data_IF_531472554103
#
_entry.id   IF_531472554103
#
_cell.length_a   1.000
_cell.length_b   1.000
_cell.length_c   1.000
_cell.angle_alpha   90.00
_cell.angle_beta   90.00
_cell.angle_gamma   90.00
#
_symmetry.space_group_name_H-M   'P 1'
#
loop_
_entity.id
_entity.type
_entity.pdbx_description
1 polymer ?
#
# COMPACT_ATOMS: atom_id res chain seq x y z
N UNK A 1 -2.82 -21.30 29.69
CA UNK A 1 -2.02 -20.38 29.12
C UNK A 1 -2.23 -19.22 29.20
N UNK A 2 -1.79 -18.11 29.73
CA UNK A 2 -2.02 -16.63 29.43
C UNK A 2 -1.70 -16.46 27.77
N UNK A 3 -2.78 -15.98 26.63
CA UNK A 3 -2.25 -15.72 25.82
C UNK A 3 -0.95 -14.29 25.60
N UNK A 4 0.26 -14.32 25.38
CA UNK A 4 0.83 -13.17 25.56
C UNK A 4 0.31 -11.90 24.66
N UNK A 5 -0.63 -10.93 25.13
CA UNK A 5 -0.87 -10.16 24.33
C UNK A 5 -0.10 -9.66 23.54
N UNK A 6 0.57 -10.04 22.31
CA UNK A 6 1.58 -9.40 21.90
C UNK A 6 1.38 -9.54 20.57
N UNK A 7 2.23 -8.77 19.60
CA UNK A 7 1.58 -8.77 18.07
C UNK A 7 2.40 -10.17 17.65
N UNK A 8 1.27 -10.82 16.64
CA UNK A 8 1.66 -12.41 15.99
C UNK A 8 1.82 -11.95 14.18
N UNK A 9 1.60 -10.87 13.99
CA UNK A 9 1.17 -10.97 12.18
C UNK A 9 1.35 -9.22 11.68
N UNK A 10 2.18 -9.39 10.57
CA UNK A 10 2.57 -8.09 10.00
C UNK A 10 1.92 -8.38 8.88
N UNK A 11 1.12 -7.29 8.55
CA UNK A 11 0.58 -7.36 7.07
C UNK A 11 0.92 -5.92 6.02
N UNK A 12 1.31 -6.77 5.37
CA UNK A 12 2.09 -5.45 4.13
C UNK A 12 1.47 -4.96 3.21
N UNK A 13 0.93 -3.85 2.09
CA UNK A 13 0.76 -3.59 1.32
C UNK A 13 2.30 -4.42 0.04
N UNK A 14 1.78 -4.03 -1.21
CA UNK A 14 3.23 -4.34 -1.98
C UNK A 14 3.80 -2.63 -2.40
N UNK A 15 3.27 -2.33 -3.36
CA UNK A 15 3.69 -1.40 -4.19
C UNK A 15 4.17 -0.41 -3.30
N UNK A 16 5.55 0.65 -3.09
CA UNK A 16 5.64 1.44 -2.27
C UNK A 16 6.19 1.33 -0.91
N UNK A 17 5.86 -0.03 -0.56
CA UNK A 17 6.02 -0.81 1.03
C UNK A 17 6.72 -1.63 0.87
N UNK A 18 6.91 -2.87 0.39
CA UNK A 18 7.67 -3.94 0.10
C UNK A 18 8.58 -4.21 -1.63
N UNK A 19 7.43 -3.39 -2.28
CA UNK A 19 8.14 -3.66 -3.68
C UNK A 19 8.02 -2.11 -3.97
N UNK A 20 8.58 -2.11 -5.76
CA UNK A 20 8.29 -1.04 -6.82
C UNK A 20 8.53 0.37 -6.09
N UNK A 21 9.57 0.93 -5.73
CA UNK A 21 9.82 2.49 -4.61
C UNK A 21 9.55 3.82 -5.47
N UNK A 22 8.43 4.00 -4.16
CA UNK A 22 7.58 5.27 -4.98
C UNK A 22 5.99 4.77 -5.71
N UNK A 23 6.11 3.68 -5.81
CA UNK A 23 4.75 2.96 -6.28
C UNK A 23 4.83 3.51 -7.95
N UNK A 24 5.66 3.24 -8.64
CA UNK A 24 6.08 3.72 -10.14
C UNK A 24 5.36 3.32 -10.94
N UNK A 25 5.23 1.69 -10.96
CA UNK A 25 4.72 1.42 -12.01
C UNK A 25 2.80 1.44 -12.10
N UNK A 26 2.31 1.57 -11.11
CA UNK A 26 1.02 2.05 -11.13
C UNK A 26 0.98 3.24 -11.72
N UNK A 27 1.81 4.51 -10.91
CA UNK A 27 1.64 5.75 -11.44
C UNK A 27 2.15 6.12 -12.84
N UNK A 28 3.47 5.47 -14.02
CA UNK A 28 3.37 5.10 -14.57
C UNK A 28 2.52 4.86 -15.81
N UNK A 29 1.69 3.75 -15.35
CA UNK A 29 0.68 3.16 -16.50
C UNK A 29 -0.54 4.04 -16.02
N UNK A 30 -1.15 4.57 -15.19
CA UNK A 30 -2.11 5.63 -14.99
C UNK A 30 -1.82 6.67 -16.40
N UNK A 31 -0.65 7.24 -15.87
CA UNK A 31 0.08 8.67 -16.93
C UNK A 31 -0.42 8.06 -17.86
N UNK A 32 0.46 7.05 -18.80
CA UNK A 32 0.39 6.72 -20.13
C UNK A 32 -0.97 5.84 -20.42
N UNK A 33 -1.80 5.70 -19.97
CA UNK A 33 -3.57 5.14 -19.68
C UNK A 33 -4.27 6.71 -20.36
N UNK A 34 -4.28 7.40 -19.68
CA UNK A 34 -4.56 8.43 -19.23
C UNK A 34 -4.71 9.28 -20.91
N UNK A 35 -3.15 9.55 -20.98
CA UNK A 35 -2.67 10.35 -21.64
C UNK A 35 -2.80 10.02 -23.16
N UNK A 36 -2.80 8.48 -23.60
CA UNK A 36 -3.46 8.07 -24.64
C UNK A 36 -4.92 8.16 -24.90
N UNK A 37 -5.81 8.37 -23.84
CA UNK A 37 -7.10 8.88 -24.10
C UNK A 37 -7.10 10.47 -24.29
N UNK A 38 -6.49 10.93 -23.81
CA UNK A 38 -6.19 12.74 -24.37
C UNK A 38 -6.87 13.26 -22.95
N UNK A 39 -6.22 12.71 -22.12
CA UNK A 39 -6.04 13.26 -20.27
C UNK A 39 -5.03 13.51 -19.45
N UNK A 40 -4.46 14.52 -19.09
CA UNK A 40 -3.39 15.05 -18.83
C UNK A 40 -3.01 15.16 -17.40
N UNK A 41 -3.11 14.46 -16.42
CA UNK A 41 -3.23 13.95 -15.31
C UNK A 41 -1.87 15.14 -14.40
N UNK A 42 -1.79 15.33 -13.51
CA UNK A 42 -0.44 15.55 -12.73
C UNK A 42 0.15 14.34 -12.07
N UNK A 43 1.57 13.85 -11.66
CA UNK A 43 1.63 12.70 -10.77
C UNK A 43 1.22 13.01 -9.56
N UNK A 44 0.77 13.99 -8.86
CA UNK A 44 -0.30 14.42 -7.15
C UNK A 44 -1.44 13.89 -7.81
N UNK A 45 -2.30 14.11 -8.53
CA UNK A 45 -3.68 13.77 -9.24
C UNK A 45 -3.61 12.38 -9.13
N UNK A 46 -2.78 11.23 -9.63
CA UNK A 46 -2.27 10.36 -10.40
C UNK A 46 -2.09 9.76 -9.06
N UNK A 47 -1.11 9.86 -7.65
CA UNK A 47 -1.11 8.99 -6.64
C UNK A 47 -1.72 9.39 -5.56
N UNK A 48 -2.70 10.87 -5.72
CA UNK A 48 -3.49 10.89 -4.15
C UNK A 48 -4.99 9.53 -3.88
N UNK A 49 -5.26 9.01 -5.10
CA UNK A 49 -6.38 7.69 -5.37
C UNK A 49 -5.54 6.96 -4.55
N UNK A 50 -4.20 6.51 -4.72
CA UNK A 50 -3.04 5.20 -5.19
C UNK A 50 -3.30 4.31 -3.71
N UNK A 51 -3.25 2.80 -3.57
CA UNK A 51 -3.61 2.16 -2.60
C UNK A 51 -5.36 1.45 -3.13
N UNK A 52 -5.89 2.13 -3.71
CA UNK A 52 -7.76 2.24 -4.08
C UNK A 52 -7.34 0.71 -5.23
N UNK A 53 -8.38 -0.12 -5.11
CA UNK A 53 -8.32 -1.02 -6.20
C UNK A 53 -8.50 -0.18 -7.59
N UNK A 54 -8.15 -0.55 -8.78
CA UNK A 54 -7.51 -0.30 -10.02
C UNK A 54 -8.91 1.01 -10.75
N UNK A 55 -10.20 0.02 -10.83
CA UNK A 55 -11.23 0.70 -11.27
C UNK A 55 -12.02 1.87 -10.69
N UNK A 56 -12.17 1.90 -9.26
CA UNK A 56 -12.33 2.62 -8.31
C UNK A 56 -10.93 3.56 -8.31
N UNK A 57 -10.30 3.60 -8.50
CA UNK A 57 -8.92 4.73 -8.49
C UNK A 57 -9.24 5.71 -9.62
N UNK A 58 -9.63 4.65 -11.25
CA UNK A 58 -9.83 5.12 -12.64
C UNK A 58 -11.12 6.34 -12.30
N UNK A 59 -11.86 5.97 -11.91
CA UNK A 59 -13.25 6.63 -11.89
C UNK A 59 -12.82 7.78 -10.81
N UNK A 60 -12.75 7.62 -9.42
CA UNK A 60 -11.88 9.31 -9.11
C UNK A 60 -11.58 9.59 -9.89
N UNK A 61 -10.18 9.41 -10.43
CA UNK A 61 -9.16 10.50 -11.47
C UNK A 61 -10.44 10.76 -12.83
N UNK A 62 -10.97 10.25 -13.27
CA UNK A 62 -12.23 11.07 -14.13
C UNK A 62 -13.17 11.73 -13.30
N UNK A 63 -13.12 11.69 -12.10
CA UNK A 63 -14.04 12.60 -10.88
C UNK A 63 -13.12 13.96 -10.93
N UNK A 64 -12.47 13.78 -10.47
CA UNK A 64 -11.70 14.99 -10.49
C UNK A 64 -12.09 16.28 -11.54
N UNK A 65 -12.10 17.39 -11.06
CA UNK A 65 -12.20 18.44 -11.96
C UNK A 65 -11.49 18.61 -13.27
N UNK A 66 -10.34 18.37 -13.37
CA UNK A 66 -9.35 18.08 -14.32
C UNK A 66 -9.92 17.17 -15.23
N UNK A 67 -9.67 15.83 -14.58
CA UNK A 67 -10.71 14.58 -15.47
C UNK A 67 -11.70 14.77 -16.00
N UNK A 68 -12.79 15.76 -15.61
CA UNK A 68 -13.96 15.32 -16.07
C UNK A 68 -13.78 16.89 -17.07
N UNK A 69 -13.37 18.12 -16.95
CA UNK A 69 -13.42 18.81 -17.96
C UNK A 69 -12.67 18.51 -19.82
N UNK A 70 -11.17 17.80 -18.88
CA UNK A 70 -10.39 16.94 -20.41
C UNK A 70 -11.04 16.02 -21.13
N UNK A 71 -12.24 15.06 -20.55
CA UNK A 71 -13.27 14.24 -21.05
C UNK A 71 -13.96 14.83 -21.45
N UNK A 72 -14.80 16.13 -20.86
CA UNK A 72 -15.59 16.83 -22.04
C UNK A 72 -15.19 17.57 -23.00
N UNK A 73 -14.01 17.81 -22.81
CA UNK A 73 -13.35 18.45 -24.26
C UNK A 73 -12.89 17.78 -25.09
N UNK A 74 -12.72 16.35 -24.69
CA UNK A 74 -12.26 15.22 -25.35
C UNK A 74 -13.35 14.88 -26.62
N UNK A 75 -14.25 14.25 -25.39
CA UNK A 75 -15.46 13.45 -26.09
C UNK A 75 -16.50 14.38 -26.21
N UNK A 76 -16.66 15.19 -26.01
CA UNK A 76 -18.25 16.03 -26.28
C UNK A 76 -19.33 15.70 -25.16
N UNK A 77 -19.40 14.42 -24.12
CA UNK A 77 -19.98 13.86 -23.21
C UNK A 77 -19.47 13.44 -21.64
N UNK A 78 -19.93 13.30 -20.75
CA UNK A 78 -19.33 13.06 -19.57
C UNK A 78 -19.56 11.68 -19.55
N UNK A 79 -18.21 11.32 -18.82
CA UNK A 79 -17.51 9.67 -19.25
C UNK A 79 -18.98 8.37 -17.99
N UNK A 80 -18.77 7.64 -18.47
CA UNK A 80 -19.21 6.73 -18.11
C UNK A 80 -18.38 5.06 -17.82
N UNK A 81 -19.70 4.71 -17.35
CA UNK A 81 -18.97 3.09 -16.36
C UNK A 81 -18.22 2.59 -17.46
N UNK A 82 -18.96 2.37 -18.85
CA UNK A 82 -18.18 1.64 -19.82
C UNK A 82 -16.96 2.09 -19.91
N UNK A 83 -16.51 3.16 -20.28
CA UNK A 83 -15.30 4.03 -20.52
C UNK A 83 -14.30 3.70 -19.31
N UNK A 84 -14.85 3.67 -18.03
CA UNK A 84 -13.97 2.80 -16.61
C UNK A 84 -13.76 1.86 -17.29
N UNK A 85 -14.47 1.08 -17.83
CA UNK A 85 -14.11 -0.31 -17.91
C UNK A 85 -12.36 -0.63 -19.20
N UNK A 86 -13.20 0.06 -20.14
CA UNK A 86 -12.39 0.53 -21.19
C UNK A 86 -10.65 0.65 -20.72
N UNK A 87 -10.67 1.54 -20.43
CA UNK A 87 -9.26 2.15 -19.57
C UNK A 87 -8.79 1.14 -18.32
N UNK A 88 -9.17 0.44 -17.93
CA UNK A 88 -9.34 -0.14 -17.06
C UNK A 88 -8.51 -1.69 -17.70
N UNK A 89 -9.48 -1.96 -18.74
CA UNK A 89 -8.65 -3.17 -19.21
C UNK A 89 -6.82 -2.49 -19.82
N UNK A 90 -7.03 -1.21 -20.88
CA UNK A 90 -5.90 -0.91 -21.22
C UNK A 90 -4.91 -0.88 -20.01
N UNK A 91 -5.25 -0.07 -18.77
CA UNK A 91 -4.72 -0.39 -17.76
C UNK A 91 -3.86 -1.73 -17.30
N UNK A 92 -4.79 -3.15 -17.16
CA UNK A 92 -4.20 -4.10 -17.35
C UNK A 92 -3.38 -4.71 -18.12
N UNK A 93 -3.34 -4.38 -19.16
CA UNK A 93 -2.80 -4.66 -20.10
C UNK A 93 -1.57 -4.06 -19.95
N UNK A 94 -1.45 -2.43 -19.94
CA UNK A 94 -0.33 -1.91 -19.89
C UNK A 94 0.39 -2.88 -18.82
N UNK A 95 0.15 -2.67 -17.09
CA UNK A 95 0.68 -3.21 -15.80
C UNK A 95 0.61 -4.43 -16.12
N UNK A 96 0.35 -5.52 -17.13
CA UNK A 96 1.07 -6.57 -17.24
C UNK A 96 2.39 -6.59 -17.90
N UNK A 97 2.81 -5.73 -19.09
CA UNK A 97 3.86 -5.76 -19.28
C UNK A 97 5.17 -5.30 -18.85
N UNK A 98 4.74 -4.80 -17.78
CA UNK A 98 6.08 -3.71 -17.08
C UNK A 98 5.69 -3.86 -15.58
N UNK A 99 4.99 -5.04 -14.84
CA UNK A 99 4.95 -4.83 -13.73
C UNK A 99 5.75 -5.84 -12.87
N UNK A 100 6.45 -6.74 -13.92
CA UNK A 100 7.61 -7.60 -12.99
C UNK A 100 8.87 -6.73 -12.61
N UNK A 101 9.41 -5.82 -13.37
CA UNK A 101 10.31 -5.39 -13.56
C UNK A 101 10.37 -3.74 -12.80
N UNK A 102 9.30 -3.87 -11.94
CA UNK A 102 9.31 -3.03 -10.49
C UNK A 102 8.91 -3.98 -9.58
N UNK A 103 8.84 -4.95 -9.24
CA UNK A 103 9.16 -6.13 -8.46
C UNK A 103 9.86 -6.58 -7.70
N UNK A 104 10.79 -5.43 -7.72
CA UNK A 104 11.94 -5.95 -6.78
C UNK A 104 11.69 -4.63 -5.79
N UNK A 105 12.10 -5.85 -4.72
CA UNK A 105 11.98 -5.74 -2.89
C UNK A 105 12.59 -3.98 -2.80
N UNK A 106 11.97 -2.94 -2.34
CA UNK A 106 12.68 -2.06 -1.38
C UNK A 106 13.75 -2.25 -0.65
N UNK A 107 14.56 -1.51 -0.27
CA UNK A 107 16.03 -1.79 0.49
C UNK A 107 15.72 -2.12 2.00
N UNK A 108 16.70 -3.30 2.53
CA UNK A 108 15.96 -3.49 3.73
C UNK A 108 14.57 -4.48 3.79
N UNK A 109 13.65 -4.64 3.02
CA UNK A 109 12.68 -5.16 3.21
C UNK A 109 13.12 -6.61 3.58
N UNK A 110 13.97 -7.18 2.67
CA UNK A 110 13.88 -8.67 2.38
C UNK A 110 14.48 -9.29 4.22
N UNK A 111 15.74 -8.57 4.44
CA UNK A 111 16.09 -8.35 6.14
C UNK A 111 15.38 -8.42 6.94
N UNK A 112 14.49 -7.24 6.69
CA UNK A 112 13.61 -6.72 7.92
C UNK A 112 12.55 -7.95 8.14
N UNK A 113 12.20 -8.50 6.81
CA UNK A 113 11.01 -9.58 6.89
C UNK A 113 11.69 -11.00 7.47
N UNK A 114 12.68 -11.45 7.65
CA UNK A 114 13.78 -12.31 7.93
C UNK A 114 13.68 -11.99 9.29
N UNK A 115 14.44 -10.92 9.56
CA UNK A 115 13.83 -11.07 11.45
C UNK A 115 13.07 -10.63 11.80
N UNK A 116 11.77 -10.23 11.33
CA UNK A 116 10.57 -10.12 11.79
C UNK A 116 10.18 -11.82 11.91
N UNK A 117 10.46 -12.97 10.91
CA UNK A 117 10.24 -14.28 11.07
C UNK A 117 10.68 -14.62 12.03
N UNK A 118 11.89 -14.53 12.29
CA UNK A 118 12.88 -15.06 13.73
C UNK A 118 12.48 -14.83 14.97
N UNK A 119 11.60 -13.64 14.77
CA UNK A 119 10.98 -13.52 16.25
C UNK A 119 9.68 -14.02 16.18
N UNK A 120 9.17 -14.93 15.33
CA UNK A 120 8.14 -15.66 15.34
C UNK A 120 6.88 -15.28 15.04
N UNK A 121 7.19 -13.71 13.92
CA UNK A 121 5.75 -13.14 13.72
C UNK A 121 5.44 -14.07 12.60
N UNK A 122 4.26 -13.79 12.00
CA UNK A 122 3.21 -14.32 10.44
C UNK A 122 3.94 -13.00 9.76
N UNK A 123 3.95 -13.38 8.29
CA UNK A 123 3.84 -12.30 7.30
C UNK A 123 3.02 -12.49 6.35
N UNK A 124 1.62 -11.85 6.56
CA UNK A 124 0.67 -11.41 5.44
C UNK A 124 0.63 -10.19 4.36
N UNK A 125 -0.35 -10.43 3.73
CA UNK A 125 -0.48 -8.74 2.70
C UNK A 125 -1.30 -8.74 2.12
N UNK A 126 -2.03 -7.59 1.88
CA UNK A 126 -2.99 -7.29 1.48
C UNK A 126 -2.99 -6.62 0.05
N UNK A 127 -3.32 -6.19 -1.10
CA UNK A 127 -2.68 -5.21 -2.38
C UNK A 127 -3.82 -5.10 -2.83
N UNK A 128 -3.55 -3.57 -3.82
CA UNK A 128 -5.00 -3.30 -4.49
C UNK A 128 -4.92 -3.97 -5.45
N UNK A 129 -3.96 -4.52 -5.80
CA UNK A 129 -3.31 -5.79 -7.15
C UNK A 129 -4.73 -6.77 -7.09
N UNK A 130 -5.17 -7.33 -8.68
CA UNK A 130 -5.41 -8.12 -8.47
C UNK A 130 -5.00 -9.63 -8.54
N UNK A 131 -5.58 -10.90 -8.43
CA UNK A 131 -4.98 -12.06 -8.61
C UNK A 131 -4.32 -12.14 -9.27
N UNK A 132 -4.80 -11.65 -10.69
CA UNK A 132 -4.08 -12.29 -11.82
C UNK A 132 -2.49 -11.15 -12.41
N UNK A 133 -2.56 -9.99 -11.79
CA UNK A 133 -1.32 -9.31 -11.42
C UNK A 133 -0.13 -9.61 -10.45
N UNK A 134 -0.85 -10.41 -9.19
CA UNK A 134 0.19 -10.95 -8.33
C UNK A 134 0.65 -12.02 -8.85
N UNK A 135 -0.09 -12.87 -9.76
CA UNK A 135 1.00 -14.33 -10.57
C UNK A 135 2.20 -13.34 -11.50
N UNK A 136 2.36 -12.14 -11.80
CA UNK A 136 3.86 -11.99 -12.37
C UNK A 136 4.51 -11.10 -11.38
N UNK A 137 3.94 -10.30 -9.85
CA UNK A 137 4.64 -9.74 -8.55
C UNK A 137 5.21 -11.16 -7.99
N UNK A 138 4.53 -12.17 -7.27
CA UNK A 138 5.22 -12.79 -6.70
C UNK A 138 6.41 -13.47 -6.93
N UNK A 139 6.25 -14.33 -8.32
CA UNK A 139 7.60 -14.77 -8.46
C UNK A 139 8.87 -14.14 -8.10
N UNK A 140 8.71 -12.43 -9.19
CA UNK A 140 9.93 -12.04 -9.28
C UNK A 140 10.37 -11.50 -7.91
N UNK A 141 9.62 -11.37 -6.98
CA UNK A 141 9.34 -10.71 -5.36
C UNK A 141 10.43 -11.78 -4.84
N UNK A 142 9.81 -13.19 -5.11
CA UNK A 142 10.55 -14.06 -4.40
C UNK A 142 11.63 -15.02 -4.77
N UNK A 143 11.95 -14.48 -5.94
CA UNK A 143 13.55 -14.73 -7.04
C UNK A 143 14.09 -13.88 -5.84
N UNK A 144 14.02 -12.52 -6.09
CA UNK A 144 14.94 -11.70 -4.65
C UNK A 144 14.81 -11.45 -3.48
N UNK A 145 14.31 -12.96 -3.22
CA UNK A 145 13.78 -13.08 -1.67
C UNK A 145 13.03 -12.51 -0.59
N UNK A 146 11.76 -11.62 -1.06
CA UNK A 146 10.85 -11.32 -0.69
C UNK A 146 9.74 -12.53 -0.72
N UNK A 147 8.90 -12.86 0.43
CA UNK A 147 7.66 -13.92 -0.03
C UNK A 147 6.97 -13.57 1.31
N UNK A 148 5.69 -13.57 1.24
CA UNK A 148 4.07 -13.35 2.22
C UNK A 148 4.07 -14.95 2.46
N UNK A 149 3.50 -15.17 3.95
CA UNK A 149 2.93 -16.44 3.86
C UNK A 149 1.81 -16.32 3.41
N UNK A 150 1.03 -15.45 3.39
CA UNK A 150 -0.69 -15.10 2.86
C UNK A 150 -0.62 -13.64 2.44
N UNK A 151 -1.16 -13.96 0.75
CA UNK A 151 -1.38 -12.86 0.24
C UNK A 151 -2.97 -12.78 -0.50
N UNK A 152 -3.76 -11.56 0.06
CA UNK A 152 -5.24 -11.20 -0.63
C UNK A 152 -5.17 -10.61 -1.22
N UNK A 153 -6.07 -10.21 -2.28
CA UNK A 153 -6.70 -9.28 -3.28
C UNK A 153 -7.64 -9.00 -3.44
N UNK A 154 -8.43 -8.03 -3.36
CA UNK A 154 -9.91 -7.50 -3.64
C UNK A 154 -10.29 -8.53 -4.42
N UNK A 155 -10.62 -9.25 -5.53
CA UNK A 155 -11.39 -10.09 -6.19
C UNK A 155 -11.51 -11.38 -5.44
N UNK A 156 -10.58 -12.05 -3.89
CA UNK A 156 -10.77 -12.53 -3.33
C UNK A 156 -12.06 -12.53 -2.13
N UNK A 157 -11.83 -11.18 -1.61
CA UNK A 157 -13.07 -10.83 -1.33
C UNK A 157 -14.07 -10.15 -1.45
N UNK A 158 -13.94 -10.05 -2.53
CA UNK A 158 -15.34 -9.00 -3.60
C UNK A 158 -14.96 -7.82 -3.05
N UNK A 159 -14.37 -7.21 -1.89
CA UNK A 159 -14.07 -5.53 -1.70
C UNK A 159 -12.79 -5.11 -1.05
N UNK A 160 -12.35 -3.77 -1.65
CA UNK A 160 -10.90 -3.47 -1.67
C UNK A 160 -10.80 -2.35 -0.22
N UNK A 161 -9.95 -1.96 0.21
CA UNK A 161 -8.94 -1.18 0.80
C UNK A 161 -10.39 0.62 0.78
N UNK A 162 -11.09 1.03 2.02
CA UNK A 162 -10.60 1.04 2.99
C UNK A 162 -11.10 -0.09 3.68
N UNK A 163 -11.95 -1.37 3.01
CA UNK A 163 -12.59 -1.87 3.83
C UNK A 163 -11.78 -3.27 4.66
N UNK A 164 -12.19 -3.44 5.41
CA UNK A 164 -11.29 -4.45 6.68
C UNK A 164 -11.08 -6.17 6.24
N UNK A 165 -11.46 -6.40 5.11
CA UNK A 165 -11.91 -7.76 4.28
C UNK A 165 -10.78 -8.45 4.05
N UNK A 166 -9.85 -7.80 3.32
CA UNK A 166 -8.74 -8.42 2.86
C UNK A 166 -8.03 -8.92 4.15
N UNK A 167 -7.63 -7.67 5.01
CA UNK A 167 -6.63 -8.16 6.28
C UNK A 167 -7.69 -9.19 6.87
N UNK A 168 -9.22 -9.31 7.59
CA UNK A 168 -9.11 -10.32 8.20
C UNK A 168 -9.65 -11.42 7.17
N UNK A 169 -9.63 -12.00 6.42
CA UNK A 169 -9.39 -12.88 5.21
C UNK A 169 -8.20 -13.60 5.60
N UNK A 170 -6.96 -12.56 5.63
CA UNK A 170 -5.48 -12.81 5.93
C UNK A 170 -5.65 -13.29 7.14
N UNK A 171 -6.32 -12.70 8.19
CA UNK A 171 -5.67 -13.67 9.22
C UNK A 171 -6.67 -14.51 9.55
N UNK A 172 -7.63 -14.76 9.07
CA UNK A 172 -8.56 -16.09 9.10
C UNK A 172 -7.58 -17.13 8.63
N UNK A 173 -6.62 -17.00 7.47
CA UNK A 173 -5.90 -18.00 6.71
C UNK A 173 -4.99 -18.09 7.67
N UNK A 174 -4.17 -17.33 8.13
CA UNK A 174 -3.07 -17.71 8.99
C UNK A 174 -3.27 -18.11 10.36
N UNK A 175 -4.50 -17.99 10.70
CA UNK A 175 -4.66 -17.99 12.02
C UNK A 175 -4.21 -17.37 13.28
N UNK A 176 -4.70 -16.20 13.00
CA UNK A 176 -4.50 -15.07 13.81
C UNK A 176 -5.63 -14.38 14.23
N UNK A 177 -5.97 -13.97 15.72
CA UNK A 177 -6.90 -13.51 16.58
C UNK A 177 -6.04 -13.02 18.00
N UNK A 178 -6.54 -11.84 18.79
CA UNK A 178 -7.60 -11.21 17.84
C UNK A 178 -7.43 -10.09 16.71
N UNK A 179 -7.62 -8.99 16.44
CA UNK A 179 -7.01 -7.73 15.47
C UNK A 179 -6.28 -7.03 15.95
N UNK A 180 -6.15 -6.87 17.10
CA UNK A 180 -5.52 -5.89 18.08
C UNK A 180 -3.56 -6.85 18.29
N UNK A 181 -3.76 -8.03 18.15
CA UNK A 181 -2.75 -8.90 17.98
C UNK A 181 -2.06 -8.40 16.33
N UNK A 182 -2.30 -7.60 15.66
CA UNK A 182 -1.97 -7.48 13.78
C UNK A 182 -1.29 -6.19 13.96
N UNK A 183 -0.03 -5.90 12.76
CA UNK A 183 -0.32 -4.73 12.36
C UNK A 183 -0.06 -4.20 11.15
N UNK A 184 -0.96 -3.67 10.29
CA UNK A 184 -1.30 -3.25 9.28
C UNK A 184 0.28 -2.28 8.98
N UNK A 185 0.93 -2.32 7.46
CA UNK A 185 1.97 -1.49 7.11
C UNK A 185 1.70 -1.13 5.55
N UNK A 186 1.93 0.23 5.49
CA UNK A 186 1.75 0.35 4.17
C UNK A 186 2.33 2.22 4.08
N UNK A 187 2.00 2.61 2.84
CA UNK A 187 2.95 3.92 2.17
C UNK A 187 1.39 4.15 2.16
N UNK A 188 0.10 3.89 1.67
CA UNK A 188 -1.07 5.05 1.55
C UNK A 188 -1.52 5.14 2.57
N UNK A 189 -2.80 6.60 2.43
CA UNK A 189 -3.80 6.82 3.57
C UNK A 189 -4.56 5.86 3.26
N UNK A 190 -4.90 4.91 2.46
CA UNK A 190 -5.97 3.63 2.62
C UNK A 190 -5.62 2.38 3.42
N UNK A 191 -4.03 2.37 3.09
CA UNK A 191 -3.27 1.50 4.23
C UNK A 191 -4.04 1.58 5.60
N UNK A 192 -3.85 2.67 6.13
CA UNK A 192 -3.70 2.95 7.36
C UNK A 192 -5.32 2.92 7.90
N UNK A 193 -6.55 3.27 6.88
CA UNK A 193 -7.84 3.19 7.04
C UNK A 193 -8.26 1.55 7.40
N UNK A 194 -7.47 0.47 6.03
CA UNK A 194 -7.62 -0.78 6.54
C UNK A 194 -7.44 -1.28 7.64
N UNK A 195 -6.30 -0.80 8.27
CA UNK A 195 -5.62 -1.41 9.52
C UNK A 195 -7.08 -1.16 10.65
N UNK A 196 -6.84 0.73 10.61
CA UNK A 196 -7.78 0.86 11.76
C UNK A 196 -9.34 0.56 11.66
N UNK A 197 -10.09 0.34 10.63
CA UNK A 197 -11.62 -0.01 10.13
C UNK A 197 -11.14 -1.62 10.36
N UNK A 198 -10.08 -2.47 10.76
CA UNK A 198 -9.94 -3.92 10.63
C UNK A 198 -10.07 -3.81 12.52
N UNK A 199 -9.61 -2.95 13.33
CA UNK A 199 -8.62 -3.02 14.79
C UNK A 199 -7.65 -3.46 15.16
N UNK A 200 -7.18 -3.41 13.90
CA UNK A 200 -5.50 -3.76 13.56
C UNK A 200 -4.73 -2.40 14.47
N UNK A 201 -3.32 -2.35 14.24
CA UNK A 201 -2.28 -1.37 14.70
C UNK A 201 -1.80 -0.81 12.65
N UNK A 202 -2.13 0.45 12.84
CA UNK A 202 -1.95 0.80 11.39
C UNK A 202 -0.52 1.52 11.47
N UNK A 203 0.29 1.45 10.38
CA UNK A 203 1.70 1.71 10.55
C UNK A 203 2.02 2.38 9.09
N UNK A 204 2.55 3.98 9.07
CA UNK A 204 2.65 4.20 7.79
C UNK A 204 4.19 4.48 7.78
N UNK A 205 4.42 4.06 6.49
CA UNK A 205 5.71 3.85 5.96
C UNK A 205 6.50 5.19 4.71
N UNK A 206 7.61 5.53 5.34
CA UNK A 206 8.31 7.00 4.76
C UNK A 206 8.63 6.35 3.05
N UNK A 207 9.96 5.96 3.22
CA UNK A 207 11.01 5.62 2.35
C UNK A 207 10.36 4.61 1.41
N UNK A 208 10.15 5.03 0.27
CA UNK A 208 9.87 4.38 -0.88
C UNK A 208 8.41 4.64 -1.19
N UNK A 209 8.03 5.65 0.11
CA UNK A 209 5.99 5.63 -0.08
C UNK A 209 5.46 5.87 -1.11
N UNK A 210 4.46 6.12 -1.90
CA UNK A 210 3.61 7.04 -2.79
C UNK A 210 3.60 8.47 -2.45
N UNK A 211 3.22 8.10 -1.22
CA UNK A 211 2.82 9.53 -0.33
C UNK A 211 4.41 10.53 -0.75
N UNK A 212 5.66 10.15 -0.93
CA UNK A 212 6.74 10.70 -1.20
C UNK A 212 6.36 10.91 -2.87
N UNK A 213 6.11 9.96 -3.40
CA UNK A 213 6.19 9.85 -4.77
C UNK A 213 7.51 10.09 -5.54
N UNK A 214 8.59 9.53 -5.09
CA UNK A 214 9.74 9.61 -5.53
C UNK A 214 10.40 8.42 -6.13
N UNK A 215 11.24 7.57 -7.25
CA UNK A 215 11.83 7.10 -7.56
C UNK A 215 13.20 7.28 -6.30
N UNK A 216 13.70 5.73 -6.29
CA UNK A 216 14.83 5.68 -5.51
C UNK A 216 15.79 6.99 -6.03
N UNK A 217 16.21 6.86 -7.35
CA UNK A 217 17.05 7.92 -7.76
C UNK A 217 17.05 9.63 -7.33
N UNK A 218 15.29 9.75 -7.85
CA UNK A 218 15.28 11.10 -6.88
C UNK A 218 15.54 11.21 -5.68
N UNK A 219 14.93 10.24 -4.59
CA UNK A 219 15.00 10.14 -3.36
C UNK A 219 16.74 10.65 -3.31
N UNK A 220 17.42 9.94 -3.45
CA UNK A 220 19.22 9.67 -2.86
C UNK A 220 19.74 10.94 -3.86
N UNK A 221 19.04 11.93 -4.45
CA UNK A 221 19.33 13.00 -5.33
C UNK A 221 18.98 14.24 -4.48
N UNK A 222 18.27 13.64 -3.40
CA UNK A 222 17.27 15.24 -3.00
C UNK A 222 18.05 15.70 -2.08
N UNK A 223 17.98 16.95 -1.59
CA UNK A 223 18.99 17.64 -0.35
C UNK A 223 17.93 17.10 0.94
N UNK A 224 18.80 17.26 2.03
CA UNK A 224 18.32 16.67 3.27
C UNK A 224 16.73 17.45 3.43
N UNK A 225 17.65 19.19 3.75
CA UNK A 225 15.96 19.91 4.01
C UNK A 225 14.87 19.89 3.55
N UNK A 226 14.86 19.24 1.95
CA UNK A 226 13.68 18.69 0.95
C UNK A 226 12.66 17.70 1.32
N UNK A 227 13.60 16.51 1.57
CA UNK A 227 13.52 15.25 2.05
C UNK A 227 12.91 15.61 3.53
N UNK A 228 13.62 16.33 4.52
CA UNK A 228 12.81 16.22 5.60
C UNK A 228 11.12 16.94 5.44
N UNK A 229 11.23 18.04 4.73
CA UNK A 229 9.91 18.51 4.77
C UNK A 229 8.91 17.72 3.95
N UNK A 230 9.20 16.90 2.80
CA UNK A 230 8.02 15.98 2.05
C UNK A 230 8.09 14.78 2.83
N UNK A 231 8.98 14.44 4.07
CA UNK A 231 8.96 13.05 4.75
C UNK A 231 7.84 13.84 5.77
N UNK A 232 8.28 14.70 6.64
CA UNK A 232 7.09 15.75 7.80
C UNK A 232 5.39 15.50 7.19
N UNK A 233 5.43 16.19 5.67
CA UNK A 233 4.12 16.31 5.00
C UNK A 233 3.08 15.33 4.94
N UNK A 234 4.30 14.26 4.85
CA UNK A 234 3.82 12.58 4.33
C UNK A 234 3.24 11.99 5.69
N UNK A 235 3.99 12.10 6.80
CA UNK A 235 3.83 11.50 8.17
C UNK A 235 2.56 12.41 8.70
N UNK A 236 2.15 13.68 8.25
CA UNK A 236 1.12 14.02 8.76
C UNK A 236 -0.11 13.64 8.09
N UNK A 237 0.15 13.59 7.12
CA UNK A 237 -1.45 12.64 5.77
C UNK A 237 -1.48 11.31 7.03
N UNK A 238 -0.85 10.89 7.15
CA UNK A 238 -0.72 9.02 7.60
C UNK A 238 -1.34 9.52 9.60
N UNK A 239 -0.62 10.49 10.13
CA UNK A 239 -1.63 10.97 11.08
C UNK A 239 -2.93 11.14 11.64
N UNK A 240 -2.77 12.03 10.17
CA UNK A 240 -4.42 12.61 10.19
C UNK A 240 -5.20 10.98 9.66
N UNK A 241 -4.90 10.27 8.94
CA UNK A 241 -5.46 9.05 8.53
C UNK A 241 -5.60 7.90 9.74
N UNK A 242 -5.37 8.38 10.95
CA UNK A 242 -5.23 7.59 12.08
C UNK A 242 -4.19 6.75 12.42
N UNK A 243 -2.97 6.84 11.67
CA UNK A 243 -1.91 5.81 12.07
C UNK A 243 -1.35 5.66 13.56
N UNK A 244 -1.27 4.70 13.93
CA UNK A 244 -0.46 4.60 15.23
C UNK A 244 1.08 5.06 15.46
N UNK A 245 1.72 4.60 14.90
CA UNK A 245 2.78 5.05 14.38
C UNK A 245 3.24 5.67 12.83
N UNK A 246 4.38 5.83 12.51
CA UNK A 246 5.04 6.52 11.62
C UNK A 246 6.58 5.76 11.21
N UNK A 247 6.92 5.05 10.53
CA UNK A 247 8.10 5.02 10.19
C UNK A 247 8.80 5.60 9.17
N UNK A 248 10.72 6.21 9.61
CA UNK A 248 11.17 6.52 8.62
C UNK A 248 11.47 5.22 7.25
N UNK A 249 11.99 3.98 7.34
CA UNK A 249 12.02 3.00 6.60
C UNK A 249 11.29 1.79 7.06
N UNK A 250 11.47 0.72 6.48
CA UNK A 250 10.97 -0.73 6.70
C UNK A 250 12.05 -1.05 7.52
N UNK A 251 13.73 -1.07 7.86
CA UNK A 251 14.24 -1.21 8.80
C UNK A 251 13.76 -1.05 10.40
N UNK A 252 13.19 0.30 10.47
CA UNK A 252 12.98 0.76 11.86
C UNK A 252 11.17 -0.34 12.29
N UNK A 253 10.94 -1.33 11.50
CA UNK A 253 9.68 -2.05 11.86
C UNK A 253 9.63 -2.74 12.82
N UNK A 254 11.05 -3.41 13.09
CA UNK A 254 10.99 -4.44 14.55
C UNK A 254 10.97 -3.70 15.37
N UNK A 255 11.61 -2.35 15.78
CA UNK A 255 11.97 -1.55 16.42
C UNK A 255 10.36 -0.91 17.32
N UNK A 256 9.10 -0.49 15.60
CA UNK A 256 8.14 -0.39 15.89
C UNK A 256 6.94 -1.09 16.71
N UNK A 257 7.66 -2.45 16.29
CA UNK A 257 6.56 -3.54 16.93
C UNK A 257 7.10 -3.65 18.33
N UNK A 258 8.41 -3.44 18.47
CA UNK A 258 8.23 -3.52 20.31
C UNK A 258 7.50 -2.64 20.66
N UNK A 259 7.73 -0.98 19.88
CA UNK A 259 7.11 -0.29 20.88
C UNK A 259 5.57 -0.67 21.05
N UNK A 260 4.63 -1.16 20.05
CA UNK A 260 3.52 -1.25 20.12
C UNK A 260 3.05 -2.25 21.04
N UNK A 261 4.02 -3.76 21.40
CA UNK A 261 3.89 -4.39 22.17
C UNK A 261 4.07 -3.69 24.05
N UNK A 262 5.01 -2.46 23.99
CA UNK A 262 5.20 -1.68 24.95
C UNK A 262 4.20 -1.45 25.11
N UNK A 263 3.49 -0.82 24.45
CA UNK A 263 1.68 -0.16 24.51
C UNK A 263 0.71 -0.81 24.61
N UNK A 264 0.77 -1.99 24.44
CA UNK A 264 -0.30 -3.16 24.71
C UNK A 264 -0.17 -3.85 26.32
N UNK A 265 1.17 -3.55 26.70
CA UNK A 265 1.36 -4.13 27.75
C UNK A 265 0.65 -2.99 29.27
N UNK A 266 1.01 -1.84 28.99
CA UNK A 266 0.88 -0.77 29.90
C UNK A 266 -0.96 -0.55 29.68
N UNK A 267 -1.59 -0.95 28.52
CA UNK A 267 -2.86 -0.90 28.43
C UNK A 267 -4.07 -1.84 29.35
N UNK A 268 -3.13 -3.10 29.21
CA UNK A 268 -3.09 -4.09 30.40
C UNK A 268 -3.09 -4.37 31.54
N UNK A 269 -2.19 -3.56 32.05
CA UNK A 269 -1.65 -3.38 33.96
C UNK A 269 -3.00 -1.75 33.82
N UNK A 270 -3.09 -0.83 32.86
CA UNK A 270 -3.92 -0.27 33.56
C UNK A 270 -5.66 -0.64 33.43
N UNK A 271 -5.87 -1.61 32.94
CA UNK A 271 -7.06 -2.72 32.96
C UNK A 271 -7.19 -3.29 33.98
N UNK A 272 -6.55 -3.77 34.86
CA UNK A 272 -6.29 -4.52 35.89
C UNK A 272 -6.15 -3.61 37.06
#
# INVERSE_FOLDING_TARGET
MAETNRIQMIVFDWAGTTVDYGSSAPSEVFDRVFSQAGIHLTREEINRPMGMEKKAHIRELLSTPSGTEQWKARYGTTWTEEDVQKLYQTFEATLHDVVAEYSVPIPGVVETVRSLREQGLKIGSTTGYTSQMMEQVLPRASELGYEADCVVTPDITGASRPTPFMLYECMRRMNVYPPSTVVKVGDTVVDIQEGKNAGAWSVGILTGSNLLGLTQAEYEAMTPEELERRKQKAAERYMDAGADLVIDSIRDLPAAVSEINRRMAEKEAAAC
#
